data_IF_556287971688
#
_entry.id   IF_556287971688
#
_cell.length_a   1.000
_cell.length_b   1.000
_cell.length_c   1.000
_cell.angle_alpha   90.00
_cell.angle_beta   90.00
_cell.angle_gamma   90.00
#
_symmetry.space_group_name_H-M   'P 1'
#
loop_
_entity.id
_entity.type
_entity.pdbx_description
1 polymer ?
#
# COMPACT_ATOMS: atom_id res chain seq x y z
N UNK A 1 -5.38 -10.31 0.77
CA UNK A 1 -6.85 -10.91 0.64
C UNK A 1 -8.02 -10.06 0.73
N UNK A 2 -8.50 -9.93 -0.18
CA UNK A 2 -9.82 -8.85 -0.44
C UNK A 2 -10.78 -9.33 -0.12
N UNK A 3 -10.96 -10.93 0.33
CA UNK A 3 -12.60 -11.12 0.42
C UNK A 3 -12.43 -11.76 2.26
N UNK A 4 -13.19 -11.33 3.02
CA UNK A 4 -13.25 -11.64 4.26
C UNK A 4 -14.23 -12.23 4.95
N UNK A 5 -14.26 -13.51 4.20
CA UNK A 5 -15.22 -15.08 4.25
C UNK A 5 -15.12 -15.57 5.91
N UNK A 6 -16.19 -15.34 6.78
CA UNK A 6 -16.39 -15.81 7.54
C UNK A 6 -16.19 -17.61 7.32
N UNK A 7 -16.21 -18.37 8.63
CA UNK A 7 -15.78 -19.78 8.54
C UNK A 7 -17.05 -20.57 8.12
N UNK A 8 -17.83 -19.96 7.95
CA UNK A 8 -19.52 -21.08 7.12
C UNK A 8 -19.22 -20.04 5.90
N UNK A 9 -18.95 -19.13 5.46
CA UNK A 9 -18.53 -19.32 3.88
C UNK A 9 -17.40 -19.85 3.19
N UNK A 10 -16.43 -19.89 4.25
CA UNK A 10 -15.41 -20.69 3.71
C UNK A 10 -15.90 -21.97 3.89
N UNK A 11 -16.61 -22.80 4.60
CA UNK A 11 -17.30 -24.08 4.39
C UNK A 11 -18.08 -24.21 3.52
N UNK A 12 -18.85 -23.74 3.18
CA UNK A 12 -20.18 -23.20 1.83
C UNK A 12 -19.06 -23.41 0.62
N UNK A 13 -17.71 -22.45 0.52
CA UNK A 13 -16.76 -22.74 -1.19
C UNK A 13 -16.12 -24.03 -0.96
N UNK A 14 -15.89 -24.55 0.05
CA UNK A 14 -14.88 -25.60 -0.28
C UNK A 14 -15.68 -26.84 -0.25
N UNK A 15 -17.33 -27.08 0.17
CA UNK A 15 -18.32 -27.62 -0.19
C UNK A 15 -18.87 -27.84 -1.52
N UNK A 16 -18.76 -26.19 -1.89
CA UNK A 16 -19.19 -26.09 -3.38
C UNK A 16 -18.14 -26.66 -4.29
N UNK A 17 -16.63 -26.32 -4.39
CA UNK A 17 -15.66 -27.04 -4.80
C UNK A 17 -15.50 -28.38 -5.15
N UNK A 18 -16.12 -29.02 -3.56
CA UNK A 18 -15.85 -30.40 -3.45
C UNK A 18 -16.78 -31.39 -4.68
N UNK A 19 -18.46 -30.32 -4.51
CA UNK A 19 -18.97 -31.07 -5.80
C UNK A 19 -18.96 -30.91 -7.14
N UNK A 20 -18.04 -29.55 -7.64
CA UNK A 20 -17.25 -29.51 -8.63
C UNK A 20 -15.82 -30.28 -8.79
N UNK A 21 -15.86 -31.73 -8.24
CA UNK A 21 -14.51 -32.60 -8.03
C UNK A 21 -13.03 -32.08 -7.74
N UNK A 22 -13.07 -30.97 -7.30
CA UNK A 22 -11.63 -30.28 -6.97
C UNK A 22 -11.14 -31.03 -5.32
N UNK A 23 -10.46 -31.70 -5.33
CA UNK A 23 -10.24 -32.56 -4.11
C UNK A 23 -8.66 -32.47 -3.83
N UNK A 24 -7.94 -31.43 -3.79
CA UNK A 24 -6.66 -30.87 -3.30
C UNK A 24 -7.47 -29.30 -2.78
N UNK A 25 -8.05 -29.41 -1.86
CA UNK A 25 -8.32 -28.32 -1.02
C UNK A 25 -7.95 -27.94 0.29
N UNK A 26 -7.12 -26.45 0.17
CA UNK A 26 -6.92 -25.94 1.72
C UNK A 26 -8.30 -26.62 2.77
N UNK A 27 -7.40 -26.73 3.98
CA UNK A 27 -8.36 -26.72 5.53
C UNK A 27 -8.92 -25.37 5.55
N UNK A 28 -9.85 -24.45 6.47
CA UNK A 28 -10.21 -23.75 6.65
C UNK A 28 -9.05 -23.04 7.61
N UNK A 29 -8.67 -24.06 8.58
CA UNK A 29 -7.00 -23.88 9.39
C UNK A 29 -6.13 -22.81 8.32
N UNK A 30 -5.69 -23.92 7.48
CA UNK A 30 -4.60 -23.24 6.00
C UNK A 30 -4.60 -22.32 5.74
N UNK A 31 -6.18 -21.60 5.08
CA UNK A 31 -6.64 -20.56 4.93
C UNK A 31 -6.40 -19.39 6.04
N UNK A 32 -6.84 -19.61 7.07
CA UNK A 32 -7.02 -18.33 8.43
C UNK A 32 -5.57 -18.01 9.06
N UNK A 33 -4.63 -19.22 8.90
CA UNK A 33 -3.24 -19.28 9.12
C UNK A 33 -2.57 -18.35 7.83
N UNK A 34 -2.42 -18.58 6.67
CA UNK A 34 -1.82 -18.07 5.39
C UNK A 34 -2.35 -16.77 5.60
N UNK A 35 -3.70 -16.41 6.11
CA UNK A 35 -4.43 -14.86 6.46
C UNK A 35 -3.46 -14.22 6.72
N UNK A 36 -3.61 -14.77 8.32
CA UNK A 36 -2.72 -14.06 9.11
C UNK A 36 -1.21 -13.59 8.91
N UNK A 37 -0.84 -14.68 7.79
CA UNK A 37 0.82 -14.72 7.78
C UNK A 37 1.27 -13.48 7.10
N UNK A 38 0.04 -13.32 6.04
CA UNK A 38 0.01 -12.05 4.88
C UNK A 38 -0.28 -11.06 5.99
N UNK A 39 -1.27 -10.96 6.66
CA UNK A 39 -1.80 -9.58 7.36
C UNK A 39 -0.75 -9.20 8.42
N UNK A 40 0.08 -10.12 8.75
CA UNK A 40 1.43 -9.82 9.79
C UNK A 40 2.37 -9.14 8.81
N UNK A 41 2.47 -9.07 7.53
CA UNK A 41 3.25 -8.68 6.60
C UNK A 41 3.17 -7.41 6.09
N UNK A 42 2.09 -7.38 5.53
CA UNK A 42 1.46 -6.17 4.78
C UNK A 42 -0.36 -6.06 4.68
N UNK A 43 -0.12 -6.24 6.08
CA UNK A 43 -1.61 -5.72 6.47
C UNK A 43 -1.87 -4.50 7.13
N UNK A 44 -2.55 -3.70 7.41
CA UNK A 44 -2.78 -1.72 8.16
C UNK A 44 -3.35 -2.38 9.10
N UNK A 45 -3.35 -1.66 10.27
CA UNK A 45 -3.52 -1.55 11.88
C UNK A 45 -4.69 -0.69 11.65
N UNK A 46 -5.73 -1.18 10.97
CA UNK A 46 -7.40 -0.46 10.94
C UNK A 46 -7.65 -0.36 12.34
N UNK A 47 -7.83 1.09 13.17
CA UNK A 47 -8.33 1.59 14.47
C UNK A 47 -9.79 2.00 14.14
N UNK A 48 -10.75 1.98 14.65
CA UNK A 48 -12.22 2.17 14.73
C UNK A 48 -12.14 3.73 15.74
N UNK A 49 -12.53 4.29 15.34
CA UNK A 49 -12.41 5.49 16.56
C UNK A 49 -14.12 6.20 16.41
N UNK A 50 -14.61 6.11 17.22
CA UNK A 50 -16.17 6.68 17.41
C UNK A 50 -15.79 8.08 17.77
N UNK A 51 -16.68 8.80 16.98
CA UNK A 51 -16.83 10.18 16.41
C UNK A 51 -17.94 10.83 17.47
N UNK A 52 -17.39 12.23 17.83
CA UNK A 52 -18.41 12.69 19.23
C UNK A 52 -20.04 12.74 18.48
N UNK A 53 -20.37 12.97 17.21
CA UNK A 53 -21.74 12.65 16.90
C UNK A 53 -22.40 11.29 16.73
N UNK A 54 -21.60 10.05 17.27
CA UNK A 54 -21.66 8.77 17.12
C UNK A 54 -21.40 8.02 15.78
N UNK A 55 -20.85 8.98 14.83
CA UNK A 55 -20.29 8.10 13.49
C UNK A 55 -18.91 7.62 13.61
N UNK A 56 -18.87 5.96 13.74
CA UNK A 56 -17.66 5.34 13.72
C UNK A 56 -16.98 5.63 12.44
N UNK A 57 -15.73 6.07 12.65
CA UNK A 57 -14.33 5.97 11.48
C UNK A 57 -13.84 4.82 11.52
N UNK A 58 -13.34 4.10 10.55
CA UNK A 58 -11.82 3.37 10.02
C UNK A 58 -10.51 4.06 9.73
N UNK A 59 -9.44 4.31 10.82
CA UNK A 59 -8.46 5.07 10.58
C UNK A 59 -7.61 3.93 10.90
N UNK A 60 -6.79 4.58 9.13
CA UNK A 60 -5.32 3.45 9.01
C UNK A 60 -4.14 4.47 9.62
N UNK A 61 -3.03 3.29 9.57
CA UNK A 61 -1.57 3.71 9.98
C UNK A 61 -0.92 4.26 8.53
N UNK A 62 -1.13 5.71 8.60
CA UNK A 62 -0.64 6.86 7.01
C UNK A 62 1.27 6.35 6.49
N UNK A 63 1.78 5.82 7.75
CA UNK A 63 3.22 5.24 7.74
C UNK A 63 3.51 3.98 6.96
N UNK A 64 2.36 3.22 7.42
CA UNK A 64 2.13 2.03 6.80
C UNK A 64 1.71 1.77 5.58
N UNK A 65 0.87 2.56 4.87
CA UNK A 65 0.42 2.75 3.52
C UNK A 65 1.27 3.48 2.85
N UNK A 66 2.18 4.72 2.96
CA UNK A 66 3.30 5.29 2.54
C UNK A 66 4.53 3.86 2.31
N UNK A 67 4.76 3.19 3.47
CA UNK A 67 5.76 2.03 3.08
C UNK A 67 5.13 0.82 2.46
N UNK A 68 3.61 0.64 2.09
CA UNK A 68 3.54 -0.10 1.20
C UNK A 68 3.12 -0.16 -0.23
N UNK A 69 3.04 1.09 -0.32
CA UNK A 69 3.06 1.70 -1.82
C UNK A 69 4.22 2.12 -2.26
N UNK A 70 5.66 2.23 -1.70
CA UNK A 70 6.70 2.27 -1.89
C UNK A 70 7.72 1.02 -2.09
N UNK A 71 7.01 0.50 -1.32
CA UNK A 71 7.46 -1.31 -1.65
C UNK A 71 6.80 -1.95 -3.27
N UNK A 72 5.58 -1.43 -3.45
CA UNK A 72 5.40 -2.33 -4.36
C UNK A 72 5.47 -1.67 -4.99
N UNK A 73 6.16 -3.26 -6.30
CA UNK A 73 6.42 -2.90 -7.61
C UNK A 73 5.88 -2.53 -8.80
N UNK A 74 4.20 -2.72 -8.62
CA UNK A 74 3.43 -1.75 -9.72
C UNK A 74 3.16 -0.49 -9.45
N UNK A 75 2.95 0.12 -8.02
CA UNK A 75 2.91 1.53 -7.83
C UNK A 75 4.89 2.32 -7.87
N UNK A 76 5.46 1.96 -7.22
CA UNK A 76 6.83 2.57 -7.34
C UNK A 76 7.73 2.96 -8.27
N UNK A 77 7.29 2.61 -9.40
CA UNK A 77 7.58 3.05 -10.90
C UNK A 77 6.49 4.29 -11.02
N UNK A 78 5.35 5.08 -10.75
CA UNK A 78 4.48 5.37 -10.64
C UNK A 78 4.72 7.08 -9.46
N UNK A 79 5.45 6.56 -8.76
CA UNK A 79 5.79 7.70 -7.07
C UNK A 79 6.67 8.32 -8.27
N UNK A 80 6.78 9.57 -8.38
CA UNK A 80 7.02 10.98 -8.47
C UNK A 80 7.77 11.42 -6.90
N UNK A 81 9.16 11.83 -7.10
CA UNK A 81 9.42 11.68 -5.68
C UNK A 81 10.46 12.97 -5.55
N UNK A 82 10.61 13.15 -6.94
CA UNK A 82 11.25 14.75 -7.39
C UNK A 82 10.36 15.94 -8.22
N UNK A 83 11.10 16.65 -8.29
CA UNK A 83 10.42 17.75 -8.62
C UNK A 83 10.48 17.57 -10.21
N UNK A 84 9.90 18.28 -10.85
CA UNK A 84 9.82 18.23 -12.57
C UNK A 84 9.61 19.58 -13.09
N UNK A 85 10.85 20.27 -13.74
CA UNK A 85 10.78 21.61 -14.40
C UNK A 85 10.15 21.22 -15.57
N UNK A 86 8.69 21.82 -15.81
CA UNK A 86 7.54 21.71 -17.37
C UNK A 86 7.30 23.12 -17.66
N UNK A 87 8.56 24.01 -17.27
CA UNK A 87 8.51 26.07 -17.97
C UNK A 87 7.06 26.27 -17.32
N UNK A 88 6.48 26.56 -18.52
CA UNK A 88 5.12 27.38 -18.20
C UNK A 88 4.09 27.02 -18.23
N UNK A 89 3.80 25.34 -17.98
CA UNK A 89 3.01 24.50 -17.89
C UNK A 89 2.86 24.26 -16.47
N UNK A 90 1.45 24.07 -15.80
CA UNK A 90 1.89 22.96 -14.54
C UNK A 90 0.18 21.67 -14.65
N UNK A 91 0.96 20.86 -14.89
CA UNK A 91 -0.40 19.58 -15.45
C UNK A 91 -0.36 18.39 -14.17
N UNK A 92 0.61 18.58 -12.59
CA UNK A 92 0.92 17.66 -12.40
C UNK A 92 1.59 18.32 -11.01
N UNK A 93 1.27 17.94 -9.51
CA UNK A 93 1.47 18.61 -8.46
C UNK A 93 3.28 19.02 -8.55
N UNK A 94 3.62 17.91 -8.81
CA UNK A 94 5.58 17.95 -9.15
C UNK A 94 6.05 18.81 -9.76
N UNK A 95 5.45 19.32 -10.69
CA UNK A 95 6.01 20.58 -11.32
C UNK A 95 5.74 22.39 -10.63
N UNK A 96 5.14 21.90 -9.63
CA UNK A 96 4.41 23.41 -8.97
C UNK A 96 6.15 24.00 -8.74
N UNK A 97 6.14 24.98 -8.43
CA UNK A 97 7.53 25.59 -8.24
C UNK A 97 7.33 25.58 -6.70
N UNK A 98 6.45 25.66 -6.04
CA UNK A 98 6.57 25.25 -4.57
C UNK A 98 7.35 23.86 -3.74
N UNK A 99 7.11 22.75 -4.77
CA UNK A 99 7.85 21.65 -4.61
C UNK A 99 9.50 22.07 -5.40
N UNK A 100 9.64 22.39 -6.48
CA UNK A 100 10.74 22.62 -6.69
C UNK A 100 11.93 23.72 -5.98
N UNK A 101 11.16 24.88 -5.05
CA UNK A 101 11.75 26.01 -4.85
C UNK A 101 11.85 25.88 -2.73
N UNK A 102 10.28 25.51 -2.20
CA UNK A 102 9.97 25.93 -0.93
C UNK A 102 10.38 24.30 -0.19
N UNK A 103 10.46 22.98 -0.79
CA UNK A 103 10.43 22.19 -0.13
C UNK A 103 12.19 21.78 0.16
N UNK A 104 12.16 21.82 1.52
CA UNK A 104 13.70 21.56 2.09
C UNK A 104 14.03 20.16 1.05
N UNK A 105 15.69 20.23 0.72
CA UNK A 105 16.18 18.88 0.36
C UNK A 105 16.29 17.38 1.16
N UNK A 106 16.12 18.35 2.68
CA UNK A 106 16.15 17.69 3.23
C UNK A 106 15.40 16.07 3.94
N UNK A 107 14.25 16.83 3.62
CA UNK A 107 12.67 16.39 3.56
C UNK A 107 11.84 16.01 2.14
N UNK A 108 13.34 16.06 1.33
CA UNK A 108 12.35 15.98 -0.18
C UNK A 108 12.81 14.32 0.00
N UNK A 109 12.16 14.00 -1.31
CA UNK A 109 12.22 12.52 -1.72
C UNK A 109 13.98 11.83 -1.67
N UNK A 110 14.33 10.73 -0.86
CA UNK A 110 15.40 10.52 0.15
C UNK A 110 16.70 10.26 -1.10
N UNK A 111 16.65 9.50 -2.31
CA UNK A 111 17.33 9.42 -3.03
C UNK A 111 17.32 9.05 -4.62
N UNK A 112 18.19 10.00 -5.30
CA UNK A 112 18.14 9.56 -6.82
C UNK A 112 18.72 8.69 -7.10
N UNK A 113 17.67 7.51 -7.61
CA UNK A 113 18.88 6.13 -8.17
C UNK A 113 18.94 6.52 -9.79
N UNK A 114 20.79 6.49 -10.12
CA UNK A 114 20.94 6.50 -11.63
C UNK A 114 20.95 5.33 -12.15
N UNK A 115 21.20 5.26 -13.68
CA UNK A 115 20.75 4.15 -14.19
C UNK A 115 21.69 2.98 -14.03
N UNK A 116 22.99 3.72 -13.89
CA UNK A 116 23.67 2.43 -13.30
C UNK A 116 23.62 1.32 -11.50
N UNK A 117 22.74 2.36 -11.37
CA UNK A 117 21.94 1.96 -9.51
C UNK A 117 23.46 2.32 -8.96
N UNK A 118 23.25 3.67 -8.76
CA UNK A 118 24.24 4.70 -8.08
C UNK A 118 23.42 5.47 -7.58
N UNK A 119 23.39 6.11 -6.29
CA UNK A 119 22.50 6.41 -5.46
C UNK A 119 23.30 7.56 -4.93
N UNK A 120 22.13 8.95 -4.85
CA UNK A 120 22.46 10.32 -4.98
C UNK A 120 21.61 10.82 -4.01
N UNK A 121 22.34 11.91 -2.61
CA UNK A 121 21.52 11.93 -2.10
C UNK A 121 21.28 13.68 -2.32
N UNK A 122 20.77 14.56 -1.56
CA UNK A 122 20.67 16.19 -1.30
C UNK A 122 21.56 16.40 -0.97
N UNK A 123 22.84 17.40 -1.47
CA UNK A 123 23.91 17.86 -0.25
C UNK A 123 25.23 16.99 0.12
N UNK A 124 25.09 15.67 -0.87
CA UNK A 124 26.53 15.00 -0.79
C UNK A 124 27.49 15.18 -1.95
#
# INVERSE_FOLDING_TARGET
PRACFSEKELNATRWYAQKNGVSAQPTIKQVKNHREDILNTAGLDTKLIDGKLGNSFAVNDWFKILKHEFANPLVRPKLHLYPEDSGDKLEEARQAAKWKHEVDGNVSGPMARGNSGKDYYVEE
#
